data_IF_796261957169
#
_entry.id   IF_796261957169
#
_cell.length_a   1.000
_cell.length_b   1.000
_cell.length_c   1.000
_cell.angle_alpha   90.00
_cell.angle_beta   90.00
_cell.angle_gamma   90.00
#
_symmetry.space_group_name_H-M   'P 1'
#
loop_
_entity.id
_entity.type
_entity.pdbx_description
1 polymer ?
#
# COMPACT_ATOMS: atom_id res chain seq x y z
N UNK A 1 0.68 -34.72 11.52
CA UNK A 1 1.81 -33.75 11.84
C UNK A 1 1.31 -32.63 11.66
N UNK A 2 1.20 -31.81 12.84
CA UNK A 2 0.51 -30.29 13.22
C UNK A 2 1.39 -29.60 13.76
N UNK A 3 2.13 -28.97 12.74
CA UNK A 3 3.37 -28.04 13.21
C UNK A 3 3.26 -26.17 12.64
N UNK A 4 2.76 -25.56 13.66
CA UNK A 4 2.48 -23.93 13.15
C UNK A 4 3.37 -23.27 12.36
N UNK A 5 3.12 -22.33 11.34
CA UNK A 5 4.09 -21.65 10.68
C UNK A 5 5.22 -21.10 11.91
N UNK A 6 4.77 -20.29 12.95
CA UNK A 6 6.12 -20.16 13.90
C UNK A 6 6.93 -20.83 14.13
N UNK A 7 6.32 -22.08 15.04
CA UNK A 7 7.53 -23.09 14.76
C UNK A 7 7.91 -23.90 13.75
N UNK A 8 7.55 -23.66 12.65
CA UNK A 8 8.29 -23.94 11.58
C UNK A 8 9.14 -23.25 11.00
N UNK A 9 9.64 -21.89 11.21
CA UNK A 9 10.57 -20.73 11.04
C UNK A 9 11.55 -20.99 12.17
N UNK A 10 10.64 -20.82 13.34
CA UNK A 10 11.76 -21.54 14.45
C UNK A 10 13.33 -22.51 13.87
N UNK A 11 12.04 -24.08 13.83
CA UNK A 11 13.10 -25.01 12.80
C UNK A 11 13.80 -24.61 11.99
N UNK A 12 13.80 -23.77 10.82
CA UNK A 12 13.76 -23.30 9.68
C UNK A 12 15.24 -22.30 9.96
N UNK A 13 15.67 -21.88 11.06
CA UNK A 13 16.40 -20.34 11.31
C UNK A 13 17.00 -20.58 12.77
N UNK A 14 16.99 -22.12 13.17
CA UNK A 14 17.50 -22.21 14.86
C UNK A 14 17.19 -20.82 15.80
N UNK A 15 16.36 -20.12 15.49
CA UNK A 15 15.89 -19.20 16.62
C UNK A 15 15.10 -18.88 16.54
N UNK A 16 14.66 -18.04 17.89
CA UNK A 16 12.64 -17.48 17.87
C UNK A 16 12.69 -16.28 16.68
N UNK A 17 11.22 -16.47 16.15
CA UNK A 17 11.66 -15.66 15.13
C UNK A 17 10.09 -15.08 15.13
N UNK A 18 10.15 -13.61 15.67
CA UNK A 18 9.12 -12.54 16.02
C UNK A 18 8.35 -12.64 14.64
N UNK A 19 6.84 -12.75 14.77
CA UNK A 19 6.21 -11.93 13.86
C UNK A 19 6.35 -10.52 13.57
N UNK A 20 6.11 -9.50 12.31
CA UNK A 20 6.38 -8.22 12.13
C UNK A 20 5.63 -7.25 12.89
N UNK A 21 5.81 -6.40 13.57
CA UNK A 21 5.18 -5.63 14.44
C UNK A 21 4.39 -4.66 13.65
N UNK A 22 3.15 -4.57 13.31
CA UNK A 22 2.45 -3.29 12.50
C UNK A 22 2.42 -2.03 13.42
N UNK A 23 2.58 -1.24 13.29
CA UNK A 23 2.38 -0.15 14.06
C UNK A 23 1.52 0.99 13.23
N UNK A 24 0.20 1.64 13.83
CA UNK A 24 -0.59 2.91 13.12
C UNK A 24 0.41 3.63 12.61
N UNK A 25 0.81 4.04 11.26
CA UNK A 25 1.25 4.53 10.12
C UNK A 25 0.05 6.24 10.56
N UNK A 26 1.19 7.48 11.20
CA UNK A 26 0.29 8.61 11.19
C UNK A 26 0.90 9.12 10.17
N UNK A 27 -0.22 9.85 9.02
CA UNK A 27 -0.22 10.57 7.55
C UNK A 27 1.02 11.69 8.34
N UNK A 28 1.85 11.70 7.00
CA UNK A 28 2.75 13.15 7.13
C UNK A 28 2.46 14.85 6.61
N UNK A 29 2.74 15.52 5.63
CA UNK A 29 2.02 16.46 5.32
C UNK A 29 1.85 15.98 3.86
N UNK A 30 0.85 16.43 2.98
CA UNK A 30 0.78 16.07 1.75
C UNK A 30 1.73 16.10 0.88
N UNK A 31 1.83 14.98 0.10
CA UNK A 31 3.02 14.72 -0.43
C UNK A 31 2.78 15.14 -1.95
N UNK A 32 1.59 14.04 -2.53
CA UNK A 32 0.97 14.57 -3.65
C UNK A 32 -0.58 14.83 -4.23
N UNK A 33 -0.84 15.89 -4.73
CA UNK A 33 -2.12 16.13 -4.89
C UNK A 33 -2.70 16.23 -6.14
N UNK A 34 -3.50 15.36 -6.16
CA UNK A 34 -4.49 15.41 -7.65
C UNK A 34 -6.08 16.49 -7.34
N UNK A 35 -6.37 17.53 -7.97
CA UNK A 35 -7.86 17.97 -7.74
C UNK A 35 -8.19 18.01 -8.72
N UNK A 36 -9.58 17.26 -9.20
CA UNK A 36 -10.11 17.19 -10.32
C UNK A 36 -9.75 16.81 -11.29
N UNK A 37 -8.30 15.80 -11.52
CA UNK A 37 -8.02 15.58 -12.58
C UNK A 37 -8.59 14.69 -13.74
N UNK A 38 -8.86 15.39 -14.70
CA UNK A 38 -9.27 14.88 -16.07
C UNK A 38 -8.34 14.53 -17.04
N UNK A 39 -8.33 13.21 -17.63
CA UNK A 39 -7.63 12.88 -18.62
C UNK A 39 -7.78 12.24 -19.41
N UNK A 40 -7.80 12.56 -21.08
CA UNK A 40 -8.57 11.88 -22.31
C UNK A 40 -7.57 11.07 -22.91
N UNK A 41 -7.65 9.45 -23.13
CA UNK A 41 -6.77 8.50 -24.12
C UNK A 41 -6.96 8.63 -25.65
N UNK A 42 -5.90 7.96 -25.81
CA UNK A 42 -6.27 8.15 -27.19
C UNK A 42 -7.77 7.41 -28.26
N UNK A 43 -7.70 8.08 -29.43
CA UNK A 43 -9.30 8.24 -29.98
C UNK A 43 -10.40 9.42 -29.11
N UNK A 44 -9.88 10.09 -27.81
CA UNK A 44 -10.62 10.93 -27.59
C UNK A 44 -12.12 10.40 -26.27
N UNK A 45 -11.28 8.98 -25.93
CA UNK A 45 -12.15 8.78 -24.98
C UNK A 45 -11.46 9.10 -23.35
N UNK A 46 -12.63 9.56 -22.47
CA UNK A 46 -12.27 9.83 -20.94
C UNK A 46 -11.80 8.78 -20.46
N UNK A 47 -10.57 8.62 -19.95
CA UNK A 47 -9.49 7.47 -19.01
C UNK A 47 -9.69 7.91 -17.68
N UNK A 48 -9.83 9.64 -17.36
CA UNK A 48 -9.62 10.05 -15.97
C UNK A 48 -10.99 10.97 -15.74
N UNK A 49 -11.97 11.07 -14.65
CA UNK A 49 -12.67 12.34 -14.94
C UNK A 49 -12.99 12.75 -13.48
N UNK A 50 -12.63 14.24 -13.57
CA UNK A 50 -12.63 14.98 -12.27
C UNK A 50 -12.26 14.10 -11.07
N UNK A 51 -11.13 13.49 -11.21
CA UNK A 51 -10.47 12.28 -10.19
C UNK A 51 -9.72 13.96 -9.16
N UNK A 52 -10.27 13.67 -7.67
CA UNK A 52 -9.16 14.20 -6.74
C UNK A 52 -8.83 13.31 -5.81
N UNK A 53 -7.41 13.59 -5.33
CA UNK A 53 -6.86 12.36 -4.35
C UNK A 53 -5.70 12.79 -4.05
N UNK A 54 -5.48 12.94 -2.02
CA UNK A 54 -4.19 13.23 -1.86
C UNK A 54 -3.56 12.42 -1.07
N UNK A 55 -2.21 12.03 -1.46
CA UNK A 55 -1.27 11.40 -1.19
C UNK A 55 -0.21 11.73 -0.07
N UNK A 56 -0.44 11.22 1.67
CA UNK A 56 0.42 12.36 2.31
C UNK A 56 1.77 11.60 2.37
N UNK A 57 2.90 12.24 3.38
CA UNK A 57 4.31 11.43 3.71
C UNK A 57 4.25 10.27 4.56
N UNK A 58 4.63 9.33 3.42
CA UNK A 58 4.95 7.56 4.68
C UNK A 58 3.64 6.90 4.44
N UNK A 59 2.64 7.21 3.55
CA UNK A 59 1.82 6.80 2.99
C UNK A 59 1.92 5.72 2.07
N UNK A 60 1.52 4.27 1.70
CA UNK A 60 2.22 3.71 0.77
C UNK A 60 0.88 3.32 -0.15
N UNK A 61 0.31 3.95 -1.06
CA UNK A 61 -0.96 3.50 -1.67
C UNK A 61 -0.81 2.74 -2.91
N UNK A 62 -1.80 1.73 -2.94
CA UNK A 62 -1.84 0.89 -4.18
C UNK A 62 -2.59 1.34 -4.90
N UNK A 63 -2.85 1.75 -6.31
CA UNK A 63 -3.53 1.27 -7.59
C UNK A 63 -3.98 0.52 -8.04
N UNK A 64 -4.97 -0.16 -8.23
CA UNK A 64 -5.75 -0.98 -8.94
C UNK A 64 -7.14 -0.63 -9.72
N UNK A 65 -6.99 -1.66 -10.75
CA UNK A 65 -7.81 -1.34 -11.81
C UNK A 65 -7.32 -2.11 -13.30
#
# INVERSE_FOLDING_TARGET
>A
SETSREELAELMVGRKVAGPRHTTATPGAPALVFDRVSATGAGGKPKLHEVSLTVHAGEIVGIAG
#
